data_IF_320295574470
#
_entry.id   IF_320295574470
#
_cell.length_a   1.000
_cell.length_b   1.000
_cell.length_c   1.000
_cell.angle_alpha   90.00
_cell.angle_beta   90.00
_cell.angle_gamma   90.00
#
_symmetry.space_group_name_H-M   'P 1'
#
loop_
_entity.id
_entity.type
_entity.pdbx_description
1 polymer ?
#
# COMPACT_ATOMS: atom_id res chain seq x y z
N UNK A 1 -21.83 -38.46 26.26
CA UNK A 1 -21.90 -37.06 26.00
C UNK A 1 -20.49 -36.92 25.31
N UNK A 2 -20.31 -36.95 24.12
CA UNK A 2 -19.90 -35.40 23.31
C UNK A 2 -19.50 -34.43 23.91
N UNK A 3 -18.72 -33.33 23.63
CA UNK A 3 -18.49 -33.37 21.92
C UNK A 3 -16.83 -32.94 22.21
N UNK A 4 -16.07 -33.43 21.47
CA UNK A 4 -14.72 -32.99 21.31
C UNK A 4 -14.53 -32.04 19.89
N UNK A 5 -13.57 -31.40 19.80
CA UNK A 5 -12.88 -30.24 18.72
C UNK A 5 -12.98 -29.00 19.27
N UNK A 6 -11.88 -28.50 19.30
CA UNK A 6 -11.68 -27.49 18.75
C UNK A 6 -9.99 -27.21 19.16
N UNK A 7 -9.04 -27.58 19.21
CA UNK A 7 -7.49 -27.75 19.49
C UNK A 7 -6.80 -27.33 18.81
N UNK A 8 -7.18 -27.90 17.17
CA UNK A 8 -6.64 -28.51 16.07
C UNK A 8 -7.10 -27.78 14.33
N UNK A 9 -7.07 -25.87 14.76
CA UNK A 9 -7.32 -25.56 13.40
C UNK A 9 -6.52 -24.20 13.65
N UNK A 10 -5.42 -24.06 15.06
CA UNK A 10 -5.00 -22.81 14.64
C UNK A 10 -3.50 -23.06 14.40
N UNK A 11 -2.75 -24.03 13.69
CA UNK A 11 -1.56 -23.79 13.80
C UNK A 11 -1.39 -24.13 11.92
N UNK A 12 -2.28 -24.02 11.16
CA UNK A 12 -2.45 -24.29 10.01
C UNK A 12 -3.02 -23.48 8.83
N UNK A 13 -3.42 -21.94 8.95
CA UNK A 13 -3.96 -20.98 8.26
C UNK A 13 -3.06 -19.47 8.42
N UNK A 14 -2.19 -19.31 9.15
CA UNK A 14 -1.80 -18.06 9.45
C UNK A 14 -0.20 -18.01 9.29
N UNK A 15 0.28 -19.33 7.81
CA UNK A 15 2.06 -18.92 7.84
C UNK A 15 2.09 -18.14 6.39
N UNK A 16 1.13 -18.26 5.09
CA UNK A 16 1.61 -17.58 4.09
C UNK A 16 0.80 -16.39 3.66
N UNK A 17 -0.58 -15.71 4.95
CA UNK A 17 -0.85 -14.64 4.77
C UNK A 17 -0.34 -13.65 5.33
N UNK A 18 0.35 -13.69 6.56
CA UNK A 18 1.42 -12.53 6.95
C UNK A 18 2.54 -12.35 6.00
N UNK A 19 3.18 -12.42 4.88
CA UNK A 19 4.08 -12.16 4.43
C UNK A 19 3.51 -11.20 3.09
N UNK A 20 2.48 -11.30 2.53
CA UNK A 20 2.06 -10.82 1.53
C UNK A 20 1.15 -9.39 1.67
N UNK A 21 0.67 -9.07 2.86
CA UNK A 21 0.44 -7.64 3.88
C UNK A 21 1.40 -7.07 4.30
N UNK A 22 3.02 -7.14 4.19
CA UNK A 22 3.28 -6.53 4.94
C UNK A 22 4.67 -5.62 4.06
N UNK A 23 4.81 -5.59 2.22
CA UNK A 23 4.73 -4.76 1.40
C UNK A 23 4.21 -4.07 1.11
N UNK A 24 3.20 -3.90 0.81
CA UNK A 24 1.75 -3.08 0.82
C UNK A 24 1.63 -1.54 1.35
N UNK A 25 2.27 -1.94 3.02
CA UNK A 25 1.76 -0.80 3.95
C UNK A 25 2.68 -0.44 4.73
N UNK A 26 3.37 0.46 4.46
CA UNK A 26 4.65 0.94 5.02
C UNK A 26 6.12 1.75 4.25
N UNK A 27 5.28 2.51 3.37
CA UNK A 27 6.17 3.89 2.49
C UNK A 27 5.20 4.38 1.92
N UNK A 28 4.74 5.68 2.29
CA UNK A 28 4.41 6.70 2.22
C UNK A 28 3.65 8.31 2.86
N UNK A 29 4.32 7.94 3.96
CA UNK A 29 4.71 9.12 4.85
C UNK A 29 6.04 9.95 5.27
N UNK A 30 6.59 10.66 4.39
CA UNK A 30 8.22 11.48 4.74
C UNK A 30 8.29 12.01 3.44
N UNK A 31 7.84 12.99 3.56
CA UNK A 31 9.01 14.52 2.90
C UNK A 31 9.25 14.51 1.38
N UNK A 32 8.02 15.11 0.67
CA UNK A 32 8.33 15.82 -1.12
C UNK A 32 8.06 17.01 -1.19
N UNK A 33 7.99 17.97 -0.14
CA UNK A 33 8.22 19.41 -0.29
C UNK A 33 9.18 19.92 -1.34
N UNK A 34 8.90 20.40 -2.62
CA UNK A 34 9.45 21.25 -3.46
C UNK A 34 10.45 20.26 -4.54
N UNK A 35 10.21 20.52 -5.34
CA UNK A 35 10.55 19.98 -6.68
C UNK A 35 9.51 20.61 -7.69
N UNK A 36 10.28 21.59 -8.51
CA UNK A 36 9.46 22.42 -9.63
C UNK A 36 9.04 21.16 -10.71
N UNK A 37 8.36 21.51 -11.18
CA UNK A 37 7.57 20.81 -12.41
C UNK A 37 8.41 20.24 -13.67
N UNK A 38 8.67 18.68 -13.37
CA UNK A 38 9.02 17.80 -14.55
C UNK A 38 8.03 17.14 -15.27
N UNK A 39 6.53 18.05 -15.33
CA UNK A 39 5.17 17.99 -15.94
C UNK A 39 5.56 17.67 -17.75
N UNK A 40 6.60 17.13 -18.19
CA UNK A 40 6.89 17.42 -20.06
C UNK A 40 7.74 15.80 -20.07
N UNK A 41 7.50 14.97 -19.37
CA UNK A 41 8.14 13.54 -19.47
C UNK A 41 7.08 12.64 -19.22
N UNK A 42 5.96 13.05 -18.89
CA UNK A 42 4.77 12.09 -19.22
C UNK A 42 4.59 11.50 -20.53
N UNK A 43 5.20 11.48 -21.25
CA UNK A 43 5.05 10.72 -22.69
C UNK A 43 6.25 9.44 -22.95
N UNK A 44 6.86 9.25 -22.02
CA UNK A 44 7.70 7.76 -22.11
C UNK A 44 7.05 7.28 -21.08
N UNK A 45 6.26 6.22 -21.28
CA UNK A 45 5.61 5.22 -19.87
C UNK A 45 6.16 4.85 -19.40
N UNK A 46 5.71 5.59 -17.89
CA UNK A 46 6.14 4.66 -16.48
C UNK A 46 5.59 3.55 -16.85
N UNK A 47 6.17 2.43 -16.94
CA UNK A 47 5.59 0.74 -17.19
C UNK A 47 4.34 0.46 -16.30
N UNK A 48 3.20 0.21 -17.00
CA UNK A 48 1.67 -0.25 -15.95
C UNK A 48 2.22 -0.85 -15.37
N UNK A 49 1.97 -0.54 -13.70
CA UNK A 49 1.90 -1.29 -12.72
C UNK A 49 0.87 -2.93 -12.72
N UNK A 50 -0.16 -2.23 -13.75
CA UNK A 50 -1.08 -3.62 -13.75
C UNK A 50 -0.38 -4.62 -14.93
N UNK A 51 0.04 -4.40 -15.83
CA UNK A 51 0.80 -4.88 -17.05
C UNK A 51 1.92 -5.50 -16.63
N UNK A 52 2.60 -5.30 -15.43
CA UNK A 52 3.60 -5.74 -15.09
C UNK A 52 3.12 -6.73 -13.67
N UNK A 53 2.18 -6.73 -13.26
CA UNK A 53 1.18 -7.69 -12.33
C UNK A 53 1.26 -9.05 -13.27
N UNK A 54 0.84 -8.30 -14.78
CA UNK A 54 -0.17 -9.55 -15.37
C UNK A 54 0.53 -10.19 -16.01
N UNK A 55 2.12 -9.88 -16.42
CA UNK A 55 3.46 -10.53 -17.05
C UNK A 55 3.77 -11.71 -15.44
N UNK A 56 3.39 -10.89 -14.30
CA UNK A 56 3.90 -11.77 -13.54
C UNK A 56 3.12 -13.11 -12.72
N UNK A 57 1.68 -13.20 -13.02
CA UNK A 57 1.04 -14.21 -13.11
C UNK A 57 0.40 -14.77 -13.71
N UNK A 58 0.17 -13.78 -15.19
CA UNK A 58 -0.74 -14.47 -16.05
C UNK A 58 -2.04 -13.71 -15.78
N UNK A 59 -2.46 -12.55 -15.58
CA UNK A 59 -3.49 -11.95 -15.83
C UNK A 59 -4.22 -11.83 -17.20
N UNK A 60 -5.43 -12.30 -17.01
CA UNK A 60 -6.34 -12.50 -18.17
C UNK A 60 -6.62 -10.70 -18.45
N UNK A 61 -6.75 -10.36 -19.57
CA UNK A 61 -7.48 -9.03 -20.02
C UNK A 61 -8.03 -8.61 -19.54
N UNK A 62 -9.66 -9.00 -18.89
CA UNK A 62 -11.02 -9.19 -18.02
C UNK A 62 -10.57 -8.74 -16.66
N UNK A 63 -9.30 -9.68 -16.21
CA UNK A 63 -8.72 -9.63 -14.93
C UNK A 63 -7.98 -8.37 -14.72
N UNK A 64 -7.61 -7.88 -15.36
CA UNK A 64 -6.21 -6.23 -15.86
C UNK A 64 -7.22 -4.86 -16.08
N UNK A 65 -8.43 -5.17 -16.50
CA UNK A 65 -9.49 -4.60 -16.55
C UNK A 65 -10.28 -4.61 -15.32
N UNK A 66 -10.43 -5.27 -14.60
CA UNK A 66 -11.09 -5.33 -12.80
C UNK A 66 -10.12 -4.14 -11.69
N UNK A 67 -8.76 -4.63 -12.43
CA UNK A 67 -8.00 -4.17 -11.39
C UNK A 67 -7.68 -2.71 -11.66
N UNK A 68 -7.69 -2.10 -12.47
CA UNK A 68 -7.35 -0.70 -13.23
C UNK A 68 -8.46 -0.47 -12.74
N UNK A 69 -10.09 -0.75 -13.02
CA UNK A 69 -11.05 -0.02 -12.23
C UNK A 69 -11.00 0.12 -10.95
N UNK A 70 -10.72 -0.96 -10.22
CA UNK A 70 -10.40 -0.79 -8.69
C UNK A 70 -9.35 0.07 -8.44
N UNK A 71 -8.71 0.28 -9.29
CA UNK A 71 -7.23 1.17 -8.30
C UNK A 71 -7.78 2.50 -8.83
N UNK A 72 -8.22 2.49 -9.75
CA UNK A 72 -9.00 4.04 -10.55
C UNK A 72 -10.00 4.84 -10.01
N UNK A 73 -10.66 4.15 -9.07
CA UNK A 73 -11.80 4.55 -7.97
C UNK A 73 -11.49 4.68 -6.63
N UNK A 74 -10.63 3.88 -6.25
CA UNK A 74 -10.39 4.06 -4.87
C UNK A 74 -9.31 5.42 -4.87
N UNK A 75 -8.44 5.14 -6.06
CA UNK A 75 -7.33 5.94 -5.91
C UNK A 75 -7.73 8.23 -6.08
N UNK A 76 -9.39 8.03 -6.68
CA UNK A 76 -9.65 8.99 -6.65
C UNK A 76 -10.49 9.45 -5.16
N UNK A 77 -10.88 8.56 -4.81
CA UNK A 77 -11.21 9.26 -3.14
C UNK A 77 -10.36 8.88 -2.29
N UNK A 78 -9.06 8.53 -2.53
CA UNK A 78 -8.06 8.23 -1.46
C UNK A 78 -7.34 9.82 -2.10
N UNK A 79 -7.15 10.19 -2.80
CA UNK A 79 -6.70 11.24 -3.47
C UNK A 79 -7.54 12.45 -2.63
N UNK A 80 -8.81 12.93 -2.85
CA UNK A 80 -9.72 13.48 -2.27
C UNK A 80 -9.88 13.81 -0.70
N UNK A 81 -9.66 12.77 -0.15
CA UNK A 81 -9.75 12.87 1.29
C UNK A 81 -8.05 13.23 1.45
N UNK A 82 -6.91 12.81 0.49
CA UNK A 82 -5.53 13.54 0.95
C UNK A 82 -5.59 15.15 0.90
N UNK A 83 -6.44 15.39 -0.04
CA UNK A 83 -6.55 16.91 -0.20
C UNK A 83 -7.32 17.74 0.89
N UNK A 84 -8.03 17.18 1.70
CA UNK A 84 -8.61 17.29 2.82
C UNK A 84 -8.00 17.30 3.87
N UNK A 85 -7.37 16.40 3.86
CA UNK A 85 -6.24 16.43 5.14
C UNK A 85 -5.11 17.67 5.47
N UNK A 86 -5.04 17.72 4.04
CA UNK A 86 -3.60 18.51 3.75
C UNK A 86 -4.31 19.98 4.09
N UNK A 87 -5.54 20.25 4.36
CA UNK A 87 -6.42 21.37 4.59
C UNK A 87 -6.85 21.34 5.38
N UNK A 88 -7.11 20.57 6.21
CA UNK A 88 -7.22 20.44 7.93
C UNK A 88 -5.57 20.58 8.73
N UNK A 89 -4.68 19.96 7.96
CA UNK A 89 -3.19 20.39 8.47
C UNK A 89 -3.05 21.80 8.65
N UNK A 90 -3.40 22.77 7.24
CA UNK A 90 -3.01 24.16 7.19
C UNK A 90 -4.23 25.27 7.84
N UNK A 91 -5.47 24.30 8.10
CA UNK A 91 -6.21 25.09 9.55
C UNK A 91 -5.92 24.95 10.43
N UNK A 92 -5.32 24.29 11.10
CA UNK A 92 -4.50 24.04 12.47
C UNK A 92 -3.26 24.75 12.94
N UNK A 93 -2.40 24.57 11.62
CA UNK A 93 -1.28 25.76 11.68
C UNK A 93 -1.89 27.62 11.42
N UNK A 94 -2.61 27.27 10.94
CA UNK A 94 -3.12 28.76 10.79
C UNK A 94 -3.61 29.29 12.71
N UNK A 95 -3.81 28.12 13.17
CA UNK A 95 -4.20 28.54 14.59
C UNK A 95 -3.36 28.98 15.55
N UNK A 96 -1.97 28.51 15.25
CA UNK A 96 -0.76 29.06 15.83
C UNK A 96 -0.13 30.09 15.45
N UNK A 97 -0.94 31.01 16.83
CA UNK A 97 -0.89 32.31 16.81
C UNK A 97 -1.28 32.20 18.55
N UNK A 98 -1.46 33.70 18.85
CA UNK A 98 -0.98 34.55 20.14
C UNK A 98 -2.76 34.58 20.85
N UNK A 99 -3.78 34.48 19.96
CA UNK A 99 -5.29 34.38 20.36
C UNK A 99 -5.96 33.08 19.94
N UNK A 100 -4.59 31.63 19.97
CA UNK A 100 -5.43 30.74 19.32
C UNK A 100 -6.46 29.98 20.15
N UNK A 101 -7.51 29.33 19.16
CA UNK A 101 -8.82 28.97 19.27
C UNK A 101 -8.32 27.19 19.34
N UNK A 102 -8.33 27.11 20.91
CA UNK A 102 -8.30 25.18 21.31
C UNK A 102 -9.51 24.54 20.98
N UNK A 103 -10.55 25.20 20.82
CA UNK A 103 -12.40 24.23 20.14
C UNK A 103 -11.53 23.92 18.76
N UNK A 104 -11.05 24.62 17.92
CA UNK A 104 -11.08 24.93 16.64
C UNK A 104 -9.87 23.82 16.46
N UNK A 105 -8.92 23.92 16.90
CA UNK A 105 -7.39 23.11 16.76
C UNK A 105 -8.15 21.51 16.91
N UNK A 106 -8.91 21.37 17.87
CA UNK A 106 -9.17 20.06 18.57
C UNK A 106 -10.37 19.62 17.78
N UNK A 107 -11.34 20.48 17.04
CA UNK A 107 -11.90 19.64 15.92
C UNK A 107 -11.68 19.66 14.75
N UNK A 108 -10.25 20.21 14.42
CA UNK A 108 -9.63 20.06 12.86
C UNK A 108 -8.75 19.00 13.04
N UNK A 109 -8.71 18.57 14.22
CA UNK A 109 -7.61 17.38 14.36
C UNK A 109 -8.46 15.80 14.85
N UNK A 110 -9.67 15.75 14.87
CA UNK A 110 -10.73 15.00 15.00
C UNK A 110 -10.98 14.56 13.56
N UNK A 111 -11.24 15.52 12.88
CA UNK A 111 -11.45 15.35 11.68
C UNK A 111 -10.50 14.80 10.53
N UNK A 112 -9.32 15.60 10.87
CA UNK A 112 -7.97 14.85 9.84
C UNK A 112 -7.80 13.11 10.66
N UNK A 113 -8.24 12.56 11.74
CA UNK A 113 -8.27 11.62 12.67
C UNK A 113 -8.88 10.73 11.89
N UNK A 114 -10.23 11.21 11.67
CA UNK A 114 -11.56 10.41 10.79
C UNK A 114 -11.09 10.53 9.56
N UNK A 115 -10.76 11.02 8.84
CA UNK A 115 -9.94 11.10 7.01
C UNK A 115 -8.74 10.18 7.34
N UNK A 116 -7.97 10.51 8.28
CA UNK A 116 -6.18 10.11 8.08
C UNK A 116 -7.39 7.81 7.99
N UNK A 117 -8.35 7.95 9.08
CA UNK A 117 -8.66 6.53 9.11
C UNK A 117 -9.77 5.97 7.91
N UNK A 118 -10.17 6.55 7.36
CA UNK A 118 -10.71 6.10 6.00
C UNK A 118 -9.94 5.91 5.26
N UNK A 119 -8.80 6.78 4.79
CA UNK A 119 -7.74 6.21 3.72
C UNK A 119 -6.96 4.98 4.11
N UNK A 120 -6.62 4.69 5.71
CA UNK A 120 -6.04 3.46 6.13
C UNK A 120 -7.69 2.52 5.43
N UNK A 121 -8.94 2.87 5.84
CA UNK A 121 -9.90 1.71 5.55
C UNK A 121 -9.56 1.55 4.00
N UNK A 122 -9.76 2.35 3.50
CA UNK A 122 -10.02 2.83 1.73
C UNK A 122 -8.70 1.72 0.81
N UNK A 123 -7.22 1.96 1.65
CA UNK A 123 -6.09 1.60 1.34
C UNK A 123 -6.06 0.15 1.39
N UNK A 124 -7.02 -0.35 2.73
CA UNK A 124 -7.07 -2.18 3.03
C UNK A 124 -8.08 -2.27 1.94
N UNK A 125 -9.16 -1.81 1.86
CA UNK A 125 -10.23 -2.55 0.88
C UNK A 125 -9.46 -2.67 -0.77
N UNK A 126 -8.70 -1.82 -1.33
CA UNK A 126 -7.99 -1.54 -2.28
C UNK A 126 -7.04 -2.29 -2.68
N UNK A 127 -6.73 -3.16 -1.08
CA UNK A 127 -5.61 -4.61 -1.38
C UNK A 127 -6.62 -5.26 -1.32
N UNK A 128 -7.91 -5.37 -0.83
CA UNK A 128 -8.50 -6.53 -0.58
C UNK A 128 -9.37 -7.77 -2.18
N UNK A 129 -9.99 -6.01 -2.45
CA UNK A 129 -10.60 -6.38 -3.80
C UNK A 129 -9.60 -6.37 -5.09
N UNK A 130 -8.30 -6.03 -4.72
CA UNK A 130 -7.27 -6.51 -5.90
C UNK A 130 -6.75 -7.55 -5.65
N UNK A 131 -6.72 -8.31 -4.68
CA UNK A 131 -6.68 -9.41 -4.24
C UNK A 131 -7.31 -10.58 -4.52
N UNK A 132 -8.72 -10.34 -4.87
CA UNK A 132 -9.88 -11.10 -4.78
C UNK A 132 -10.25 -11.19 -6.59
N UNK A 133 -9.61 -10.46 -7.37
CA UNK A 133 -9.78 -10.83 -8.81
C UNK A 133 -8.66 -11.57 -9.13
N UNK A 134 -7.40 -12.14 -8.40
CA UNK A 134 -6.54 -13.35 -8.33
C UNK A 134 -7.47 -14.92 -8.30
N UNK A 135 -7.14 -15.95 -9.13
CA UNK A 135 -7.36 -17.01 -9.06
C UNK A 135 -6.17 -17.56 -7.72
N UNK A 136 -6.51 -18.51 -6.89
CA UNK A 136 -5.83 -19.28 -5.69
C UNK A 136 -4.73 -19.26 -6.89
N UNK A 137 -4.04 -19.98 -7.74
CA UNK A 137 -2.89 -20.52 -8.28
C UNK A 137 -2.26 -19.12 -8.82
N UNK A 138 -2.84 -18.08 -8.68
CA UNK A 138 -1.70 -17.07 -8.98
C UNK A 138 -1.40 -16.21 -8.19
N UNK A 139 -2.45 -16.37 -7.27
CA UNK A 139 -1.62 -15.95 -5.60
C UNK A 139 -0.38 -16.87 -5.42
N UNK A 140 -0.66 -18.06 -5.49
CA UNK A 140 0.28 -19.08 -5.15
C UNK A 140 2.13 -18.90 -6.31
N UNK A 141 1.74 -18.48 -7.26
CA UNK A 141 2.53 -18.49 -8.20
C UNK A 141 3.61 -16.93 -7.93
N UNK A 142 2.38 -15.63 -7.60
CA UNK A 142 2.61 -14.37 -7.23
C UNK A 142 3.91 -14.60 -5.82
N UNK A 143 3.66 -15.56 -4.68
CA UNK A 143 4.09 -16.07 -3.67
C UNK A 143 5.75 -16.86 -3.93
N UNK A 144 5.64 -17.79 -4.74
CA UNK A 144 6.82 -18.18 -5.04
C UNK A 144 7.84 -17.18 -5.29
N UNK A 145 7.23 -16.22 -6.87
CA UNK A 145 8.22 -15.46 -7.47
C UNK A 145 8.63 -14.30 -6.91
N UNK A 146 8.16 -13.99 -5.22
CA UNK A 146 8.20 -13.17 -4.51
C UNK A 146 9.53 -13.58 -3.69
N UNK A 147 9.24 -14.53 -2.92
CA UNK A 147 10.95 -15.53 -2.49
C UNK A 147 11.34 -15.78 -3.55
N UNK A 148 11.59 -16.31 -4.37
CA UNK A 148 12.49 -16.31 -5.60
C UNK A 148 13.69 -14.77 -5.64
N UNK A 149 12.94 -13.44 -5.15
CA UNK A 149 13.19 -12.75 -5.27
C UNK A 149 13.95 -12.12 -4.60
N UNK A 150 13.22 -11.92 -2.77
CA UNK A 150 13.60 -11.97 -1.84
C UNK A 150 15.23 -12.98 -1.46
N UNK A 151 15.29 -14.42 -1.95
CA UNK A 151 16.22 -14.74 -2.17
C UNK A 151 17.65 -14.20 -2.84
N UNK A 152 17.25 -13.63 -4.44
CA UNK A 152 18.41 -13.32 -4.66
C UNK A 152 19.29 -12.14 -4.28
N UNK A 153 17.83 -11.02 -3.85
CA UNK A 153 18.34 -9.54 -2.99
C UNK A 153 19.24 -9.84 -1.95
N UNK A 154 19.19 -11.20 -1.08
CA UNK A 154 19.51 -11.45 0.10
C UNK A 154 21.30 -11.66 -0.35
N UNK A 155 21.43 -12.76 -1.31
CA UNK A 155 22.92 -13.15 -1.80
C UNK A 155 23.38 -12.10 -2.63
N UNK A 156 22.72 -11.44 -3.20
CA UNK A 156 23.37 -9.58 -4.14
C UNK A 156 24.31 -9.07 -2.23
N UNK A 157 23.30 -8.72 -1.53
CA UNK A 157 23.93 -8.04 -0.64
C UNK A 157 24.98 -8.47 0.21
N UNK A 158 24.96 -10.00 0.24
CA UNK A 158 26.02 -10.47 0.96
C UNK A 158 27.03 -10.70 -0.12
N UNK A 159 27.08 -10.79 -1.39
CA UNK A 159 28.24 -10.28 -2.25
C UNK A 159 28.57 -8.96 -1.83
N UNK A 160 28.02 -7.68 -1.88
CA UNK A 160 27.99 -6.57 -1.80
C UNK A 160 28.62 -6.50 -0.27
N UNK A 161 28.77 -6.98 0.78
CA UNK A 161 29.39 -6.80 2.03
C UNK A 161 30.61 -7.48 2.02
N UNK A 162 30.98 -8.39 1.13
CA UNK A 162 31.97 -9.16 1.27
C UNK A 162 32.95 -8.36 0.36
N UNK A 163 32.45 -8.01 -0.76
CA UNK A 163 33.30 -7.17 -1.55
C UNK A 163 33.79 -5.58 -1.44
N UNK A 164 33.46 -5.19 -0.22
CA UNK A 164 33.54 -3.73 0.42
C UNK A 164 34.81 -3.95 2.01
N UNK A 165 34.57 -5.33 2.35
CA UNK A 165 35.70 -5.50 3.47
C UNK A 165 37.06 -5.85 2.84
N UNK A 166 37.09 -5.79 1.52
CA UNK A 166 38.45 -6.38 0.85
C UNK A 166 38.94 -4.98 0.06
N UNK A 167 38.65 -3.57 0.37
CA UNK A 167 39.34 -2.65 0.04
C UNK A 167 39.88 -2.04 1.50
#
# INVERSE_FOLDING_TARGET
MYVGGIHVVTTLLTENFMKLVKLFGTALVALSLSVPAMAQQAAGGQPDQVDQLAQMVGLSGDQQTEIRAIIDEMQGEIGELRQEARALQQQMQGEIKSDFDEAAIREHAEKLGDVTGEIAALSTLMQAKVDNVFTQEQRDELDKRMQQMQQQMQQRQMMQQQGQGMQ
#
